data_IF_108072188808
#
_entry.id   IF_108072188808
#
_cell.length_a   1.000
_cell.length_b   1.000
_cell.length_c   1.000
_cell.angle_alpha   90.00
_cell.angle_beta   90.00
_cell.angle_gamma   90.00
#
_symmetry.space_group_name_H-M   'P 1'
#
loop_
_entity.id
_entity.type
_entity.pdbx_description
1 polymer ?
#
# COMPACT_ATOMS: atom_id res chain seq x y z
N UNK A 1 -6.59 14.59 22.12
CA UNK A 1 -5.82 13.45 21.90
C UNK A 1 -6.17 12.93 20.62
N UNK A 2 -5.68 12.81 19.98
CA UNK A 2 -5.64 11.76 19.02
C UNK A 2 -5.36 10.06 18.85
N UNK A 3 -6.73 9.26 18.76
CA UNK A 3 -6.85 7.63 19.19
C UNK A 3 -6.77 7.32 17.60
N UNK A 4 -5.66 6.30 17.66
CA UNK A 4 -5.12 5.52 16.27
C UNK A 4 -5.57 4.08 16.64
N UNK A 5 -6.52 3.85 15.67
CA UNK A 5 -7.31 2.19 16.29
C UNK A 5 -6.57 1.10 15.47
N UNK A 6 -5.34 0.58 15.54
CA UNK A 6 -5.22 -0.71 14.46
C UNK A 6 -5.71 -2.06 15.45
N UNK A 7 -7.03 -2.02 15.84
CA UNK A 7 -7.55 -3.59 15.85
C UNK A 7 -7.99 -4.54 15.32
N UNK A 8 -7.70 -3.98 14.12
CA UNK A 8 -8.02 -5.44 12.80
C UNK A 8 -6.45 -5.08 12.74
N UNK A 9 -5.68 -5.09 13.24
CA UNK A 9 -3.71 -5.48 12.27
C UNK A 9 -3.74 -6.92 12.78
N UNK A 10 -3.19 -7.55 11.45
CA UNK A 10 -2.48 -8.81 11.91
C UNK A 10 -1.04 -8.73 10.66
N UNK A 11 -0.14 -8.92 11.81
CA UNK A 11 1.14 -8.50 11.08
C UNK A 11 1.85 -9.87 10.45
N UNK A 12 2.18 -9.08 9.04
CA UNK A 12 2.44 -9.87 7.83
C UNK A 12 1.02 -10.16 6.92
N UNK A 13 -0.03 -10.01 7.38
CA UNK A 13 -0.98 -9.91 6.31
C UNK A 13 -1.53 -9.10 5.73
N UNK A 14 -1.42 -7.63 6.07
CA UNK A 14 -1.91 -6.52 5.54
C UNK A 14 -1.27 -5.82 4.54
N UNK A 15 -0.01 -6.34 4.15
CA UNK A 15 0.98 -5.98 3.13
C UNK A 15 1.11 -4.57 3.11
N UNK A 16 1.16 -4.02 1.68
CA UNK A 16 1.22 -2.26 1.89
C UNK A 16 0.61 -1.24 2.66
N UNK A 17 -0.51 -1.81 3.04
CA UNK A 17 -1.51 -1.04 4.09
C UNK A 17 -0.74 -0.95 5.69
N UNK A 18 -0.17 -2.24 6.49
CA UNK A 18 0.30 -2.16 7.30
C UNK A 18 1.76 -1.88 6.92
N UNK A 19 2.69 -1.46 6.08
CA UNK A 19 4.15 -1.00 5.68
C UNK A 19 3.76 0.88 5.54
N UNK A 20 2.56 1.30 5.43
CA UNK A 20 2.12 2.36 5.34
C UNK A 20 1.55 3.11 6.29
N UNK A 21 0.71 2.28 7.15
CA UNK A 21 0.21 2.35 8.60
C UNK A 21 1.88 2.86 9.47
N UNK A 22 2.70 1.98 9.77
CA UNK A 22 3.92 1.58 10.51
C UNK A 22 4.28 3.13 9.98
N UNK A 23 5.03 3.63 9.10
CA UNK A 23 5.66 4.55 8.59
C UNK A 23 4.57 5.87 9.07
N UNK A 24 3.70 6.29 8.84
CA UNK A 24 3.05 6.85 9.81
C UNK A 24 2.85 7.38 11.16
N UNK A 25 3.02 5.90 11.78
CA UNK A 25 3.05 5.74 12.94
C UNK A 25 4.46 6.86 13.37
N UNK A 26 5.49 6.19 12.66
CA UNK A 26 6.73 6.33 13.20
C UNK A 26 6.81 7.84 12.74
N UNK A 27 6.22 8.57 12.07
CA UNK A 27 6.23 10.01 11.41
C UNK A 27 6.08 11.07 12.19
N UNK A 28 4.60 10.03 12.80
CA UNK A 28 3.94 10.97 13.93
C UNK A 28 4.71 11.02 15.31
N UNK A 29 5.13 10.04 16.04
CA UNK A 29 6.14 9.72 16.83
C UNK A 29 7.47 11.28 16.75
N UNK A 30 8.09 11.21 15.29
CA UNK A 30 8.80 11.73 15.67
C UNK A 30 8.65 13.37 15.33
N UNK A 31 7.62 13.60 14.39
CA UNK A 31 7.04 15.27 14.28
C UNK A 31 6.13 15.57 14.35
N UNK A 32 5.12 14.85 14.64
CA UNK A 32 3.63 14.88 15.54
C UNK A 32 3.74 16.15 16.11
N UNK A 33 2.39 16.59 16.29
CA UNK A 33 2.59 18.14 17.07
C UNK A 33 1.08 17.71 18.14
N UNK A 34 0.92 17.27 17.89
CA UNK A 34 -0.76 16.58 18.55
C UNK A 34 -0.83 15.10 19.71
N UNK A 35 -1.21 15.16 20.75
CA UNK A 35 -1.11 14.20 21.51
C UNK A 35 -1.98 12.74 20.72
N UNK A 36 -1.00 11.65 20.96
CA UNK A 36 -1.66 10.64 20.37
C UNK A 36 -1.70 9.78 21.36
N UNK A 37 -2.60 8.31 21.13
CA UNK A 37 -2.81 7.05 21.66
C UNK A 37 -2.94 5.93 20.26
N UNK A 38 -2.22 5.06 20.74
CA UNK A 38 -2.27 3.78 20.00
C UNK A 38 -3.25 2.56 20.51
N UNK A 39 -4.03 2.31 19.70
CA UNK A 39 -4.87 1.31 20.60
C UNK A 39 -4.80 0.04 19.73
N UNK A 40 -4.09 -0.89 20.38
CA UNK A 40 -3.54 -2.34 19.77
C UNK A 40 -4.09 -3.49 20.14
N UNK A 41 -4.22 -4.29 18.94
CA UNK A 41 -4.32 -5.93 19.17
C UNK A 41 -3.62 -6.38 20.13
N UNK A 42 -4.05 -7.58 20.97
CA UNK A 42 -2.94 -8.37 21.52
C UNK A 42 -1.83 -9.17 20.67
N UNK A 43 -2.26 -9.37 19.35
CA UNK A 43 -1.68 -10.16 18.46
C UNK A 43 -0.44 -9.05 17.59
N UNK A 44 -0.39 -7.84 18.03
CA UNK A 44 0.50 -6.82 17.33
C UNK A 44 0.72 -5.59 18.64
N UNK A 45 1.50 -6.35 20.02
CA UNK A 45 2.13 -5.11 20.70
C UNK A 45 2.91 -4.27 20.72
N UNK A 46 3.94 -4.45 19.59
CA UNK A 46 4.81 -3.62 18.87
C UNK A 46 4.44 -2.87 17.82
N UNK A 47 3.04 -2.40 17.68
CA UNK A 47 2.89 -1.54 16.33
C UNK A 47 2.19 -0.68 16.85
N UNK A 48 3.26 0.07 17.95
CA UNK A 48 2.61 1.52 18.59
C UNK A 48 3.65 2.45 17.41
N UNK A 49 5.09 1.85 17.45
CA UNK A 49 5.98 2.82 16.35
C UNK A 49 6.31 4.17 17.43
N UNK A 50 6.94 3.65 18.25
CA UNK A 50 7.46 4.53 19.90
C UNK A 50 6.19 5.65 20.18
N UNK A 51 4.67 6.03 19.81
CA UNK A 51 3.68 6.60 20.56
C UNK A 51 3.18 5.74 21.80
N UNK A 52 2.35 6.39 22.67
CA UNK A 52 1.91 5.97 23.58
C UNK A 52 0.88 5.19 23.31
N UNK A 53 0.56 4.01 24.12
CA UNK A 53 -0.31 2.68 23.53
C UNK A 53 -1.27 2.32 24.31
N UNK A 54 -1.90 1.62 24.37
CA UNK A 54 -2.92 0.61 25.48
C UNK A 54 -3.11 -0.90 24.26
N UNK A 55 -2.70 -2.02 24.85
CA UNK A 55 -3.51 -3.06 24.15
C UNK A 55 -4.85 -3.61 24.66
N UNK A 56 -5.19 -3.71 23.86
CA UNK A 56 -6.61 -4.05 24.22
C UNK A 56 -7.16 -4.75 24.20
N UNK A 57 -6.88 -6.21 25.74
CA UNK A 57 -7.19 -7.58 25.76
C UNK A 57 -8.52 -7.95 25.38
N UNK A 58 -9.65 -6.83 25.96
CA UNK A 58 -10.84 -7.17 25.93
C UNK A 58 -11.74 -7.58 24.11
N UNK A 59 -10.20 -7.00 22.92
CA UNK A 59 -10.41 -7.65 21.58
C UNK A 59 -9.23 -8.93 21.11
N UNK A 60 -10.10 -10.05 21.55
CA UNK A 60 -9.28 -11.04 21.12
C UNK A 60 -9.48 -11.83 19.50
N UNK A 61 -8.35 -11.02 18.86
CA UNK A 61 -7.68 -10.79 17.42
C UNK A 61 -6.87 -12.69 17.47
N UNK A 62 -7.54 -13.35 17.20
CA UNK A 62 -7.14 -14.68 16.53
C UNK A 62 -6.53 -15.29 15.35
N UNK A 63 -5.48 -15.80 15.70
CA UNK A 63 -4.76 -16.42 14.23
C UNK A 63 -5.84 -16.86 13.17
N UNK A 64 -6.40 -17.29 13.27
CA UNK A 64 -7.77 -18.05 12.47
C UNK A 64 -8.70 -17.21 11.86
N UNK A 65 -8.75 -16.88 10.58
CA UNK A 65 -10.08 -16.24 9.47
C UNK A 65 -11.08 -16.04 10.80
N UNK A 66 -11.37 -17.77 10.91
CA UNK A 66 -12.87 -17.27 11.33
C UNK A 66 -12.82 -16.94 12.50
N UNK A 67 -12.05 -16.77 13.75
CA UNK A 67 -11.90 -16.12 14.84
C UNK A 67 -12.11 -14.38 14.84
N UNK A 68 -11.49 -13.91 13.49
CA UNK A 68 -11.20 -12.86 13.19
C UNK A 68 -12.20 -12.52 12.85
N UNK A 69 -13.61 -12.61 11.85
CA UNK A 69 -14.47 -12.86 11.85
C UNK A 69 -15.56 -12.34 13.07
N UNK A 70 -15.32 -13.61 13.79
CA UNK A 70 -15.92 -13.50 15.15
C UNK A 70 -15.88 -12.59 16.10
N UNK A 71 -14.35 -11.71 16.49
CA UNK A 71 -13.87 -11.14 16.86
C UNK A 71 -14.46 -9.53 16.30
N UNK A 72 -14.85 -9.56 15.16
CA UNK A 72 -14.87 -8.15 14.72
C UNK A 72 -16.59 -8.48 14.17
N UNK A 73 -17.33 -9.24 14.40
CA UNK A 73 -18.76 -9.28 14.52
C UNK A 73 -19.51 -9.12 16.24
N UNK A 74 -18.51 -9.48 16.84
CA UNK A 74 -18.51 -9.41 18.60
C UNK A 74 -18.53 -7.88 19.20
N UNK A 75 -17.24 -6.98 18.08
CA UNK A 75 -16.37 -5.91 18.54
C UNK A 75 -17.79 -4.93 17.74
N UNK A 76 -18.20 -5.46 16.73
CA UNK A 76 -19.98 -4.76 15.85
C UNK A 76 -20.75 -4.72 16.91
N UNK A 77 -21.47 -6.14 17.73
CA UNK A 77 -22.40 -5.92 17.96
C UNK A 77 -22.19 -5.60 19.68
N UNK A 78 -21.36 -5.70 20.23
CA UNK A 78 -21.23 -5.42 21.34
C UNK A 78 -19.84 -4.19 21.75
N UNK A 79 -19.94 -2.76 21.24
CA UNK A 79 -18.80 -1.98 20.75
C UNK A 79 -18.55 -1.45 22.20
N UNK A 80 -19.15 -1.62 23.21
CA UNK A 80 -18.86 -0.30 25.10
C UNK A 80 -17.95 -0.78 25.37
N UNK A 81 -17.25 -1.95 25.45
CA UNK A 81 -16.43 -2.30 26.22
C UNK A 81 -14.69 -1.83 25.51
N UNK A 82 -15.02 -1.68 24.02
CA UNK A 82 -13.90 -0.84 23.60
C UNK A 82 -14.10 0.43 23.70
N UNK A 83 -15.49 1.22 23.23
CA UNK A 83 -15.60 2.53 23.37
C UNK A 83 -15.41 3.15 24.31
N UNK A 84 -15.21 2.53 25.91
CA UNK A 84 -14.78 3.30 26.93
C UNK A 84 -13.47 3.11 27.31
N UNK A 85 -12.83 2.46 26.42
CA UNK A 85 -10.81 2.86 26.24
C UNK A 85 -10.58 3.74 25.30
N UNK A 86 -11.66 3.73 24.11
CA UNK A 86 -11.30 4.95 23.48
C UNK A 86 -11.58 6.43 23.88
N UNK A 87 -12.87 6.13 24.77
CA UNK A 87 -13.65 8.00 25.39
C UNK A 87 -12.55 8.70 25.42
N UNK A 88 -11.39 8.76 25.40
CA UNK A 88 -10.59 9.69 25.89
C UNK A 88 -10.10 10.80 24.63
N UNK A 89 -10.38 9.92 23.55
CA UNK A 89 -9.62 10.50 22.01
C UNK A 89 -10.50 11.85 21.80
N UNK A 90 -10.54 12.48 21.02
CA UNK A 90 -11.36 13.59 21.06
C UNK A 90 -11.59 13.31 19.24
N UNK A 91 -10.66 12.44 18.49
CA UNK A 91 -10.88 11.81 17.22
C UNK A 91 -10.25 10.47 17.04
N UNK A 92 -10.76 9.74 16.35
CA UNK A 92 -10.36 8.33 16.41
C UNK A 92 -9.89 7.91 14.74
N UNK A 93 -8.82 7.22 14.49
CA UNK A 93 -8.55 6.89 13.34
C UNK A 93 -8.42 5.74 13.39
N UNK A 94 -8.54 5.27 12.28
CA UNK A 94 -8.67 3.74 11.51
C UNK A 94 -8.07 3.54 10.43
N UNK A 95 -6.86 3.23 10.66
CA UNK A 95 -6.19 3.07 9.34
C UNK A 95 -6.27 1.95 8.67
N UNK A 96 -6.75 0.82 9.01
CA UNK A 96 -6.73 -0.18 8.12
C UNK A 96 -8.05 -0.45 7.99
N UNK A 97 -8.88 0.81 7.31
CA UNK A 97 -10.59 0.94 6.68
C UNK A 97 -11.52 0.26 7.34
N UNK A 98 -11.48 -0.26 8.23
CA UNK A 98 -12.15 -0.74 9.08
C UNK A 98 -12.63 -0.27 10.64
N UNK A 99 -14.07 0.51 10.61
CA UNK A 99 -14.54 1.40 11.79
C UNK A 99 -15.24 0.53 12.89
N UNK A 100 -14.19 -0.01 13.31
CA UNK A 100 -14.45 -1.04 14.93
C UNK A 100 -13.82 -0.42 16.44
N UNK A 101 -14.03 -0.91 16.96
CA UNK A 101 -15.43 0.20 17.74
C UNK A 101 -15.88 1.46 17.20
N UNK A 102 -17.09 1.04 16.58
CA UNK A 102 -17.83 2.72 16.55
C UNK A 102 -18.16 3.18 17.23
N UNK A 103 -17.34 4.63 17.54
CA UNK A 103 -17.25 5.37 18.81
C UNK A 103 -17.99 6.71 18.41
N UNK A 104 -18.35 7.63 19.19
CA UNK A 104 -19.13 8.77 19.19
C UNK A 104 -18.35 9.58 18.53
N UNK A 105 -16.76 10.23 18.60
CA UNK A 105 -16.30 11.15 18.73
C UNK A 105 -16.20 10.80 16.91
N UNK A 106 -15.69 12.09 16.19
CA UNK A 106 -15.44 12.28 14.88
C UNK A 106 -14.14 11.30 14.47
N UNK A 107 -14.70 10.91 13.48
CA UNK A 107 -13.96 9.64 12.65
C UNK A 107 -12.60 9.85 11.47
N UNK A 108 -11.74 9.05 11.29
CA UNK A 108 -10.86 9.21 10.43
C UNK A 108 -10.84 8.02 10.04
N UNK A 109 -11.17 7.72 8.49
CA UNK A 109 -10.86 6.97 8.02
C UNK A 109 -9.18 6.32 6.93
N UNK A 110 -8.69 5.66 7.06
CA UNK A 110 -7.95 5.61 5.68
C UNK A 110 -8.48 4.27 4.82
N UNK A 111 -8.87 4.60 3.39
CA UNK A 111 -9.53 3.70 2.18
C UNK A 111 -8.18 3.79 1.31
N UNK A 112 -7.45 2.57 1.71
CA UNK A 112 -6.54 2.36 0.24
C UNK A 112 -6.84 2.39 -0.85
N UNK A 113 -7.56 1.00 -1.15
CA UNK A 113 -8.46 1.24 -2.86
C UNK A 113 -10.04 0.25 -2.31
N UNK A 114 -10.73 0.35 -3.33
CA UNK A 114 -11.84 0.03 -3.70
C UNK A 114 -11.79 -0.90 -4.59
N UNK A 115 -10.94 -1.63 -4.98
CA UNK A 115 -10.49 -2.67 -5.92
C UNK A 115 -12.05 -3.58 -6.11
N UNK A 116 -12.79 -4.10 -4.67
CA UNK A 116 -13.54 -4.91 -4.53
C UNK A 116 -14.71 -4.46 -5.47
N UNK A 117 -14.82 -2.72 -5.51
CA UNK A 117 -15.89 -2.25 -6.58
C UNK A 117 -15.63 -2.00 -7.89
N UNK A 118 -14.15 -1.90 -8.21
CA UNK A 118 -13.71 -1.40 -9.60
C UNK A 118 -13.38 -2.54 -10.62
N UNK A 119 -12.88 -4.29 -9.73
CA UNK A 119 -12.58 -5.71 -10.44
C UNK A 119 -13.64 -6.58 -9.46
N UNK A 120 -14.67 -6.24 -9.56
CA UNK A 120 -16.03 -7.26 -8.69
C UNK A 120 -15.32 -8.91 -8.77
N UNK A 121 -15.14 -8.93 -10.33
CA UNK A 121 -15.18 -10.20 -10.68
C UNK A 121 -13.93 -11.45 -10.21
N UNK A 122 -12.31 -10.54 -9.14
CA UNK A 122 -11.67 -10.98 -8.53
C UNK A 122 -11.66 -11.24 -7.13
N UNK A 123 -13.12 -10.83 -6.90
CA UNK A 123 -13.41 -11.22 -5.36
C UNK A 123 -14.80 -11.83 -5.42
N UNK A 124 -15.09 -13.44 -4.50
CA UNK A 124 -16.21 -14.15 -4.19
C UNK A 124 -17.56 -13.21 -3.46
N UNK A 125 -18.53 -13.31 -3.88
CA UNK A 125 -19.78 -13.09 -3.55
C UNK A 125 -19.52 -12.47 -1.63
N UNK A 126 -19.44 -13.70 -0.66
CA UNK A 126 -18.67 -13.51 0.45
C UNK A 126 -17.97 -12.63 1.01
N UNK A 127 -16.58 -11.92 0.02
CA UNK A 127 -15.60 -11.11 0.05
C UNK A 127 -15.98 -9.54 -0.08
N UNK A 128 -17.39 -9.58 -1.44
CA UNK A 128 -17.83 -8.32 -1.74
C UNK A 128 -18.61 -8.13 -0.70
N UNK A 129 -19.72 -9.29 -0.32
CA UNK A 129 -20.57 -8.77 1.01
C UNK A 129 -19.46 -8.37 1.90
N UNK A 130 -18.74 -8.82 2.69
CA UNK A 130 -17.85 -8.27 3.79
C UNK A 130 -16.89 -6.99 3.55
N UNK A 131 -16.50 -6.65 2.01
CA UNK A 131 -16.06 -5.43 2.55
C UNK A 131 -17.28 -4.17 2.27
N UNK A 132 -18.43 -4.84 1.37
CA UNK A 132 -19.54 -3.50 1.31
C UNK A 132 -20.23 -3.32 2.88
N UNK A 133 -20.00 -4.83 3.50
CA UNK A 133 -20.11 -3.78 5.03
C UNK A 133 -19.19 -3.38 5.85
N UNK A 134 -18.11 -3.54 5.93
CA UNK A 134 -16.85 -3.38 7.01
C UNK A 134 -15.86 -2.19 6.36
N UNK A 135 -16.09 -2.40 5.05
CA UNK A 135 -15.11 -1.16 4.38
C UNK A 135 -16.21 -0.12 4.39
N UNK A 136 -16.92 0.16 2.88
CA UNK A 136 -18.00 0.98 2.54
C UNK A 136 -18.74 1.58 3.51
N UNK A 137 -19.10 0.48 4.44
CA UNK A 137 -20.21 1.52 5.80
C UNK A 137 -19.36 2.27 6.13
N UNK A 138 -17.85 1.65 7.28
CA UNK A 138 -16.90 2.39 7.54
C UNK A 138 -16.82 4.17 6.97
N UNK A 139 -16.27 3.71 5.63
CA UNK A 139 -15.65 4.85 5.02
C UNK A 139 -17.06 6.13 5.02
N UNK A 140 -18.41 5.68 4.73
CA UNK A 140 -19.67 6.48 4.71
C UNK A 140 -19.63 7.18 6.36
N UNK A 141 -19.57 6.14 7.32
CA UNK A 141 -19.72 6.93 8.31
C UNK A 141 -18.67 7.66 9.12
N UNK A 142 -17.37 7.57 8.49
CA UNK A 142 -16.80 8.69 8.98
C UNK A 142 -16.43 9.89 8.97
N UNK A 143 -16.46 10.76 9.49
CA UNK A 143 -16.28 12.45 8.72
C UNK A 143 -15.30 12.96 8.34
N UNK A 144 -14.24 12.02 8.12
CA UNK A 144 -12.92 11.95 6.73
C UNK A 144 -12.36 10.81 6.63
N UNK A 145 -12.79 10.69 5.27
CA UNK A 145 -11.63 9.41 4.76
C UNK A 145 -10.22 9.76 4.00
N UNK A 146 -9.43 9.46 4.21
CA UNK A 146 -8.32 9.67 3.86
C UNK A 146 -7.92 8.66 2.74
N UNK A 147 -7.44 8.88 1.62
CA UNK A 147 -6.94 8.13 0.17
C UNK A 147 -5.31 8.14 0.11
N UNK A 148 -4.86 7.05 -0.78
CA UNK A 148 -3.44 7.57 -1.14
C UNK A 148 -3.46 8.21 -2.59
N UNK A 149 -4.19 8.29 -3.12
CA UNK A 149 -4.34 8.63 -4.46
C UNK A 149 -5.73 9.59 -5.02
N UNK A 150 -5.32 10.28 -6.15
CA UNK A 150 -6.26 11.15 -7.22
C UNK A 150 -7.36 10.04 -7.44
N UNK A 151 -6.58 9.09 -7.77
CA UNK A 151 -7.70 7.57 -8.36
C UNK A 151 -8.48 6.89 -7.64
N UNK A 152 -8.37 7.05 -5.99
CA UNK A 152 -8.72 6.19 -5.00
C UNK A 152 -10.18 7.19 -4.32
N UNK A 153 -9.43 8.68 -4.84
CA UNK A 153 -10.52 9.88 -4.62
C UNK A 153 -11.98 9.75 -5.27
N UNK A 154 -11.33 10.05 -6.77
CA UNK A 154 -12.11 9.58 -7.86
C UNK A 154 -13.26 8.38 -7.46
N UNK A 155 -12.29 7.03 -7.15
CA UNK A 155 -13.68 6.09 -7.01
C UNK A 155 -14.22 6.25 -5.29
N UNK A 156 -13.83 6.52 -4.57
CA UNK A 156 -13.93 6.78 -3.67
C UNK A 156 -15.64 7.72 -3.59
N UNK A 157 -15.67 8.63 -4.19
CA UNK A 157 -16.79 9.61 -4.49
C UNK A 157 -17.92 9.01 -5.69
N UNK A 158 -17.30 8.14 -6.42
CA UNK A 158 -18.54 8.00 -7.61
C UNK A 158 -19.09 6.45 -7.39
N UNK A 159 -18.27 5.82 -6.22
CA UNK A 159 -18.60 4.19 -6.18
C UNK A 159 -20.23 4.24 -4.74
N UNK A 160 -19.12 5.37 -3.92
CA UNK A 160 -19.97 5.53 -2.30
C UNK A 160 -20.30 6.07 -2.42
N UNK A 161 -20.69 7.42 -3.22
CA UNK A 161 -21.80 8.46 -3.67
C UNK A 161 -21.04 9.29 -2.24
N UNK A 162 -19.67 9.65 -2.13
CA UNK A 162 -19.33 10.26 -0.80
C UNK A 162 -18.92 11.63 -1.52
N UNK A 163 -19.49 12.73 -0.21
CA UNK A 163 -19.13 14.04 -0.90
C UNK A 163 -17.36 14.79 -0.81
N UNK A 164 -17.18 14.68 -2.22
CA UNK A 164 -15.80 15.42 -2.68
C UNK A 164 -15.07 15.93 -1.44
N UNK A 165 -15.74 16.79 -0.74
CA UNK A 165 -15.08 17.16 0.60
C UNK A 165 -14.94 16.58 1.65
N UNK A 166 -15.37 15.44 2.11
CA UNK A 166 -15.14 14.38 3.30
C UNK A 166 -13.90 13.54 2.75
N UNK A 167 -13.25 14.20 1.44
CA UNK A 167 -12.24 12.94 0.94
C UNK A 167 -11.22 13.37 0.60
N UNK A 168 -10.04 13.26 1.44
CA UNK A 168 -8.57 14.06 1.51
C UNK A 168 -7.64 12.99 0.78
N UNK A 169 -6.73 13.41 -0.11
CA UNK A 169 -5.58 12.48 -0.84
C UNK A 169 -4.56 13.37 0.02
N UNK A 170 -3.80 11.95 0.62
CA UNK A 170 -2.75 11.87 1.37
C UNK A 170 -1.30 11.04 0.78
N UNK A 171 -1.03 11.33 -0.21
CA UNK A 171 -0.04 10.10 -0.67
C UNK A 171 1.08 9.54 0.73
N UNK A 172 1.37 8.56 -0.03
CA UNK A 172 1.77 7.59 1.16
C UNK A 172 3.66 8.34 0.95
N UNK A 173 3.76 8.17 2.43
CA UNK A 173 5.80 8.42 2.48
C UNK A 173 6.87 7.37 2.02
N UNK A 174 7.98 7.51 1.79
CA UNK A 174 9.07 6.15 2.09
C UNK A 174 10.01 6.66 2.90
N UNK A 175 10.78 5.87 3.63
CA UNK A 175 11.49 5.95 4.52
C UNK A 175 13.23 5.90 3.40
N UNK A 176 13.20 6.87 3.56
CA UNK A 176 14.79 7.85 2.55
C UNK A 176 15.74 6.84 3.46
N UNK A 177 15.52 6.86 4.56
CA UNK A 177 17.07 6.33 5.15
C UNK A 177 17.17 4.94 5.07
N UNK A 178 16.86 4.27 4.66
CA UNK A 178 16.47 2.62 4.24
C UNK A 178 16.47 2.41 2.27
N UNK A 179 15.39 3.36 1.87
CA UNK A 179 15.26 3.01 0.35
C UNK A 179 16.24 4.58 -0.02
N UNK A 180 16.91 4.37 -0.81
CA UNK A 180 18.25 5.08 -1.12
C UNK A 180 18.93 4.89 -1.99
N UNK A 181 19.97 5.40 -3.40
CA UNK A 181 20.58 4.78 -4.11
C UNK A 181 21.67 4.44 -3.37
N UNK A 182 22.69 3.26 -3.78
CA UNK A 182 24.02 2.93 -3.02
C UNK A 182 24.82 2.48 -4.69
N UNK A 183 25.87 2.18 -4.09
CA UNK A 183 27.27 1.89 -5.39
C UNK A 183 27.07 0.36 -5.62
N UNK A 184 25.83 -0.17 -5.75
CA UNK A 184 26.00 -1.57 -6.36
C UNK A 184 25.81 -1.63 -7.53
N UNK A 185 26.55 -2.48 -8.34
CA UNK A 185 26.51 -2.60 -9.66
C UNK A 185 25.22 -3.11 -10.60
N UNK A 186 24.96 -2.39 -11.06
CA UNK A 186 23.59 -3.24 -11.90
C UNK A 186 23.77 -4.85 -12.44
N UNK A 187 22.95 -5.22 -12.75
CA UNK A 187 22.83 -7.00 -13.02
C UNK A 187 21.69 -6.92 -14.32
N UNK A 188 22.03 -8.22 -14.86
CA UNK A 188 20.65 -8.25 -16.21
C UNK A 188 19.40 -8.46 -15.28
N UNK A 189 18.68 -8.21 -14.65
CA UNK A 189 17.39 -8.56 -14.27
C UNK A 189 16.74 -7.38 -13.79
N UNK A 190 15.17 -7.82 -14.44
CA UNK A 190 14.21 -7.52 -14.34
C UNK A 190 13.64 -7.30 -12.66
N UNK A 191 13.12 -6.52 -11.98
CA UNK A 191 12.86 -6.85 -10.36
C UNK A 191 11.20 -6.32 -10.74
N UNK A 192 10.39 -7.54 -10.04
CA UNK A 192 8.94 -7.24 -9.61
C UNK A 192 8.30 -7.66 -8.31
N UNK A 193 8.43 -6.72 -7.18
CA UNK A 193 7.89 -7.36 -5.90
C UNK A 193 6.71 -7.43 -5.53
N UNK A 194 5.78 -8.33 -6.03
CA UNK A 194 3.90 -8.22 -5.76
C UNK A 194 4.01 -9.72 -5.67
N UNK A 195 2.90 -9.89 -4.46
CA UNK A 195 2.30 -11.24 -4.31
C UNK A 195 1.39 -11.75 -5.93
N UNK A 196 1.67 -12.85 -6.03
CA UNK A 196 1.02 -13.58 -7.43
C UNK A 196 -0.70 -13.46 -7.52
N UNK A 197 -1.18 -12.30 -7.20
CA UNK A 197 -2.68 -11.79 -7.12
C UNK A 197 -3.01 -11.65 -8.65
N UNK A 198 -4.00 -12.32 -8.70
CA UNK A 198 -4.54 -11.83 -10.61
C UNK A 198 -4.46 -10.38 -11.43
N UNK A 199 -4.88 -9.35 -10.55
CA UNK A 199 -4.42 -7.98 -10.89
C UNK A 199 -3.45 -7.37 -10.87
N UNK A 200 -2.16 -8.23 -10.28
CA UNK A 200 -0.54 -7.98 -10.27
C UNK A 200 -0.03 -8.45 -11.94
N UNK A 201 -0.94 -9.32 -12.58
CA UNK A 201 -0.56 -9.62 -14.11
C UNK A 201 0.53 -10.06 -14.32
N UNK A 202 1.41 -11.07 -13.67
CA UNK A 202 2.69 -12.22 -13.79
C UNK A 202 2.19 -12.39 -15.51
N UNK A 203 0.99 -13.66 -15.63
CA UNK A 203 1.53 -13.79 -17.34
C UNK A 203 1.62 -13.24 -18.19
N UNK A 204 0.96 -12.03 -17.94
CA UNK A 204 1.22 -10.89 -19.27
C UNK A 204 2.75 -10.48 -19.61
N UNK A 205 3.88 -10.30 -17.95
CA UNK A 205 4.46 -10.07 -17.71
C UNK A 205 5.63 -11.46 -18.07
N UNK A 206 5.34 -12.57 -18.30
CA UNK A 206 6.15 -13.68 -18.38
C UNK A 206 5.75 -13.86 -20.19
N UNK A 207 5.19 -13.26 -20.70
CA UNK A 207 5.19 -12.79 -21.86
C UNK A 207 5.63 -12.66 -22.99
N UNK A 208 6.41 -11.07 -21.94
CA UNK A 208 6.89 -9.67 -22.25
C UNK A 208 8.31 -10.13 -22.27
N UNK A 209 8.86 -10.85 -21.13
CA UNK A 209 10.10 -11.36 -20.94
C UNK A 209 10.64 -12.58 -22.24
N UNK A 210 9.57 -13.09 -22.26
CA UNK A 210 9.72 -14.22 -23.87
C UNK A 210 10.38 -13.29 -25.09
N UNK A 211 9.30 -12.58 -24.97
CA UNK A 211 9.63 -11.36 -26.50
C UNK A 211 11.01 -10.52 -26.12
N UNK A 212 11.39 -9.85 -25.07
CA UNK A 212 12.79 -9.34 -24.11
C UNK A 212 14.15 -10.33 -24.54
N UNK A 213 13.82 -11.41 -23.85
CA UNK A 213 14.90 -12.06 -24.53
C UNK A 213 15.36 -13.07 -25.71
N UNK A 214 14.47 -12.89 -27.01
CA UNK A 214 15.20 -12.89 -28.10
C UNK A 214 16.10 -11.45 -28.58
N UNK A 215 16.02 -10.78 -27.80
CA UNK A 215 17.20 -9.32 -28.17
C UNK A 215 18.33 -9.45 -27.40
N UNK A 216 18.07 -9.61 -25.76
CA UNK A 216 18.75 -9.62 -24.73
C UNK A 216 18.56 -11.12 -24.08
N UNK A 217 19.50 -12.22 -24.22
CA UNK A 217 19.31 -13.17 -23.95
C UNK A 217 19.34 -13.79 -22.37
N UNK A 218 20.26 -12.86 -21.92
CA UNK A 218 20.48 -12.80 -20.50
C UNK A 218 19.80 -12.34 -19.19
N UNK A 219 19.27 -11.60 -20.17
CA UNK A 219 17.96 -10.96 -18.98
C UNK A 219 16.84 -11.75 -18.50
N UNK A 220 17.14 -11.68 -16.96
CA UNK A 220 16.18 -12.40 -15.99
C UNK A 220 15.15 -11.19 -15.22
N UNK A 221 13.84 -12.58 -14.69
CA UNK A 221 12.95 -11.42 -14.16
C UNK A 221 13.30 -12.15 -12.89
N UNK A 222 13.01 -11.18 -11.51
CA UNK A 222 13.27 -11.36 -10.35
C UNK A 222 12.00 -11.56 -9.27
N UNK A 223 11.06 -12.62 -8.89
CA UNK A 223 10.09 -11.98 -8.61
C UNK A 223 10.27 -12.41 -7.21
N UNK A 224 9.72 -11.43 -6.35
CA UNK A 224 9.15 -11.20 -4.66
C UNK A 224 8.07 -11.54 -4.31
N UNK A 225 7.97 -11.67 -2.86
CA UNK A 225 6.27 -11.15 -2.38
C UNK A 225 5.70 -12.72 -2.17
N UNK A 226 5.73 -13.83 -3.03
CA UNK A 226 4.84 -14.87 -2.62
C UNK A 226 4.18 -14.95 -3.31
N UNK A 227 3.36 -16.38 -3.15
CA UNK A 227 1.99 -16.79 -3.76
C UNK A 227 2.19 -17.29 -5.04
N UNK A 228 3.65 -17.36 -5.75
CA UNK A 228 3.96 -18.15 -7.02
C UNK A 228 3.73 -19.27 -6.57
N UNK A 229 2.75 -20.39 -6.97
CA UNK A 229 3.00 -21.88 -6.78
C UNK A 229 2.36 -22.24 -8.20
N UNK A 230 2.28 -21.75 -9.11
CA UNK A 230 2.63 -22.49 -10.21
C UNK A 230 4.62 -22.56 -11.40
N UNK A 231 4.48 -23.50 -11.97
CA UNK A 231 5.82 -23.65 -12.46
C UNK A 231 6.22 -21.96 -13.71
N UNK A 232 7.09 -21.33 -13.01
CA UNK A 232 7.51 -20.36 -13.76
C UNK A 232 7.85 -20.68 -15.17
N UNK A 233 8.09 -19.73 -16.24
CA UNK A 233 9.30 -19.58 -17.46
C UNK A 233 10.55 -19.73 -17.45
N UNK A 234 11.42 -20.50 -18.61
CA UNK A 234 13.06 -19.93 -18.47
C UNK A 234 13.03 -18.17 -18.01
N UNK A 235 13.85 -18.35 -17.27
CA UNK A 235 14.44 -16.83 -17.08
C UNK A 235 13.69 -16.58 -15.97
N UNK A 236 13.18 -16.53 -15.15
CA UNK A 236 12.21 -16.13 -14.02
C UNK A 236 12.77 -17.08 -12.94
N UNK A 237 13.42 -15.63 -12.08
CA UNK A 237 13.50 -16.63 -10.44
C UNK A 237 12.76 -15.90 -9.67
N UNK A 238 12.20 -17.36 -8.77
CA UNK A 238 11.25 -16.83 -7.66
C UNK A 238 12.04 -16.69 -6.09
N UNK A 239 11.80 -16.26 -5.33
CA UNK A 239 12.26 -15.32 -4.41
C UNK A 239 11.31 -15.80 -2.99
N UNK A 240 10.31 -15.50 -3.84
CA UNK A 240 9.21 -15.70 -2.52
C UNK A 240 9.46 -14.16 -1.25
N UNK A 241 9.48 -14.32 -0.42
CA UNK A 241 9.27 -13.31 0.76
C UNK A 241 10.47 -13.31 1.24
N UNK A 242 11.29 -12.26 1.36
CA UNK A 242 12.40 -11.15 0.92
C UNK A 242 12.39 -10.27 2.72
N UNK A 243 13.61 -10.00 2.92
CA UNK A 243 13.73 -9.12 3.98
C UNK A 243 14.09 -7.69 3.37
N UNK A 244 13.71 -6.97 4.36
CA UNK A 244 13.58 -5.58 3.85
C UNK A 244 14.89 -5.26 2.96
N UNK A 245 15.84 -5.20 4.09
CA UNK A 245 17.31 -5.18 3.36
C UNK A 245 17.34 -5.59 1.62
N UNK A 246 17.23 -7.03 1.96
CA UNK A 246 17.12 -8.30 0.92
C UNK A 246 16.68 -7.08 -0.47
N UNK A 247 15.29 -6.49 0.14
CA UNK A 247 14.35 -5.94 -0.87
C UNK A 247 14.64 -4.95 -1.50
N UNK A 248 15.52 -4.16 -0.80
CA UNK A 248 16.43 -2.35 -1.08
C UNK A 248 17.47 -2.95 -1.83
N UNK A 249 18.38 -4.25 -1.74
CA UNK A 249 19.57 -4.18 -2.10
C UNK A 249 18.96 -5.31 -3.77
N UNK A 250 17.95 -5.76 -4.10
CA UNK A 250 17.78 -5.73 -5.28
C UNK A 250 17.00 -4.93 -6.16
N UNK A 251 16.45 -3.19 -5.18
CA UNK A 251 15.91 -1.89 -6.32
C UNK A 251 17.39 -1.69 -6.66
N UNK A 252 18.10 -1.45 -5.86
CA UNK A 252 19.92 -0.92 -6.26
C UNK A 252 19.89 -1.94 -7.45
N UNK A 253 20.23 -3.00 -7.56
CA UNK A 253 21.00 -3.82 -8.35
C UNK A 253 19.81 -4.45 -9.83
N UNK A 254 18.66 -4.42 -9.60
CA UNK A 254 17.60 -4.51 -10.58
C UNK A 254 18.27 -3.24 -11.70
N UNK A 255 18.00 -3.86 -13.47
CA UNK A 255 18.67 -2.66 -14.13
C UNK A 255 17.35 -2.28 -14.52
N UNK A 256 16.17 -2.49 -14.11
CA UNK A 256 14.51 -1.85 -14.06
C UNK A 256 13.61 -2.67 -13.37
N UNK A 257 12.92 -1.97 -12.76
CA UNK A 257 11.77 -2.28 -12.16
C UNK A 257 10.39 -2.57 -13.67
N UNK A 258 9.62 -3.67 -13.21
CA UNK A 258 8.46 -3.44 -14.04
C UNK A 258 7.46 -4.08 -13.34
N UNK A 259 6.09 -3.12 -13.76
CA UNK A 259 5.42 -3.02 -12.64
C UNK A 259 3.73 -3.01 -13.39
N UNK A 260 3.64 -3.85 -14.13
CA UNK A 260 2.21 -4.57 -14.92
C UNK A 260 1.29 -4.49 -14.30
N UNK A 261 1.02 -4.28 -13.23
CA UNK A 261 -0.19 -4.41 -12.12
C UNK A 261 -1.21 -3.65 -13.23
N UNK A 262 -2.99 -4.16 -13.23
CA UNK A 262 -4.27 -3.72 -13.22
C UNK A 262 -4.65 -2.74 -12.61
N UNK A 263 -4.44 -2.70 -11.49
CA UNK A 263 -5.45 -1.80 -10.06
C UNK A 263 -4.04 -1.61 -9.17
N UNK A 264 -3.95 -0.51 -9.08
CA UNK A 264 -3.25 -0.49 -7.80
C UNK A 264 -4.12 0.87 -6.89
N UNK A 265 -4.20 1.19 -5.69
CA UNK A 265 -4.37 2.34 -4.85
C UNK A 265 -2.90 3.12 -4.67
N UNK A 266 -2.30 2.97 -4.58
CA UNK A 266 -0.76 3.82 -4.86
C UNK A 266 0.26 3.46 -5.88
N UNK A 267 0.53 2.63 -5.70
CA UNK A 267 2.20 1.59 -6.19
C UNK A 267 2.97 1.89 -5.55
N UNK A 268 3.41 1.59 -3.96
CA UNK A 268 4.44 1.69 -3.12
C UNK A 268 5.31 1.34 -3.88
N UNK A 269 6.37 0.17 -4.80
CA UNK A 269 6.92 -0.37 -5.11
C UNK A 269 7.75 0.25 -6.02
N UNK A 270 6.77 0.98 -6.81
CA UNK A 270 7.47 2.05 -7.81
C UNK A 270 8.20 3.62 -7.13
N UNK A 271 7.42 3.69 -6.01
CA UNK A 271 8.17 4.94 -5.40
C UNK A 271 9.43 4.58 -4.35
N UNK A 272 9.61 3.17 -4.25
CA UNK A 272 10.67 2.51 -3.36
C UNK A 272 11.55 2.11 -4.04
N UNK A 273 11.73 1.88 -5.55
CA UNK A 273 12.25 1.24 -6.87
C UNK A 273 13.30 3.10 -7.50
N UNK A 274 12.01 4.07 -7.57
CA UNK A 274 12.54 5.03 -7.91
C UNK A 274 13.46 5.79 -6.40
N UNK A 275 12.79 5.98 -5.50
CA UNK A 275 13.99 6.32 -4.33
C UNK A 275 15.32 5.39 -4.47
N UNK A 276 15.38 3.89 -4.84
CA UNK A 276 17.17 3.51 -4.92
C UNK A 276 17.48 3.46 -5.87
N UNK A 277 17.00 4.45 -6.49
CA UNK A 277 17.43 4.87 -8.25
C UNK A 277 17.27 3.94 -9.09
N UNK A 278 16.44 3.13 -8.96
CA UNK A 278 15.71 1.57 -9.92
C UNK A 278 14.87 2.50 -11.22
N UNK A 279 15.72 2.72 -12.63
CA UNK A 279 14.61 2.42 -13.37
C UNK A 279 13.61 2.21 -13.59
N UNK A 280 11.81 3.10 -13.67
CA UNK A 280 10.82 2.29 -13.74
C UNK A 280 10.20 2.09 -15.15
N UNK A 281 9.49 1.13 -15.37
CA UNK A 281 8.39 0.71 -16.09
C UNK A 281 7.13 0.08 -15.95
N UNK A 282 5.92 0.98 -15.45
CA UNK A 282 4.65 0.22 -15.00
C UNK A 282 3.44 1.27 -15.96
N UNK A 283 2.56 -0.09 -15.73
CA UNK A 283 1.11 0.35 -16.49
C UNK A 283 1.17 1.66 -16.42
N UNK A 284 0.08 2.26 -17.04
CA UNK A 284 -0.55 2.81 -17.78
C UNK A 284 -1.96 3.30 -16.45
N UNK A 285 -1.83 2.44 -15.89
CA UNK A 285 -3.41 2.62 -15.09
C UNK A 285 -3.25 4.19 -13.90
N UNK A 286 -3.90 4.79 -14.15
CA UNK A 286 -4.53 6.20 -13.38
C UNK A 286 -3.83 6.25 -12.25
N UNK A 287 -4.08 5.17 -11.30
CA UNK A 287 -2.77 5.61 -9.53
C UNK A 287 -1.29 5.45 -9.90
N UNK A 288 -0.69 4.45 -11.21
CA UNK A 288 0.85 4.63 -11.20
C UNK A 288 1.35 5.79 -12.21
N UNK A 289 0.36 6.43 -13.02
CA UNK A 289 0.02 7.67 -13.63
C UNK A 289 0.97 8.77 -12.54
N UNK A 290 -0.41 8.84 -11.72
CA UNK A 290 -0.09 9.51 -10.95
C UNK A 290 0.88 9.73 -10.04
N UNK A 291 1.28 8.57 -9.52
CA UNK A 291 2.68 8.13 -8.62
C UNK A 291 3.96 8.44 -9.42
N UNK A 292 3.73 7.88 -10.59
CA UNK A 292 5.19 8.14 -11.26
C UNK A 292 5.43 9.75 -11.83
N UNK A 293 4.52 10.34 -11.87
CA UNK A 293 4.88 11.66 -12.22
C UNK A 293 5.45 12.19 -13.47
N UNK A 294 5.68 11.35 -14.70
CA UNK A 294 6.34 11.09 -15.59
C UNK A 294 7.97 10.57 -15.47
N UNK A 295 8.36 10.19 -14.39
CA UNK A 295 9.24 9.46 -14.23
C UNK A 295 9.73 8.32 -13.97
N UNK A 296 8.45 7.33 -14.87
CA UNK A 296 8.68 6.02 -15.33
C UNK A 296 8.33 5.66 -17.08
N UNK A 297 8.78 5.17 -17.89
CA UNK A 297 8.16 4.63 -18.98
C UNK A 297 6.33 3.79 -18.65
N UNK A 298 5.21 4.52 -18.94
CA UNK A 298 3.96 3.73 -19.05
C UNK A 298 3.80 3.24 -20.20
N UNK A 299 3.22 1.68 -20.02
CA UNK A 299 2.34 0.70 -21.13
C UNK A 299 1.40 0.05 -20.96
N UNK A 300 1.28 -0.43 -21.58
CA UNK A 300 -0.30 -0.60 -21.71
C UNK A 300 -0.50 -1.97 -20.96
N UNK A 301 -1.25 -2.77 -19.47
CA UNK A 301 -0.75 -3.42 -18.69
C UNK A 301 -1.25 -4.66 -19.30
N UNK A 302 -2.37 -4.65 -20.47
CA UNK A 302 -2.25 -6.10 -21.26
C UNK A 302 -1.78 -6.45 -22.91
N UNK A 303 -0.90 -5.72 -22.87
CA UNK A 303 -0.15 -5.90 -23.97
C UNK A 303 1.28 -6.20 -23.50
N UNK A 304 1.88 -6.96 -24.15
CA UNK A 304 3.28 -7.74 -23.56
C UNK A 304 4.20 -7.18 -24.50
N UNK A 305 3.60 -7.03 -25.62
CA UNK A 305 4.81 -5.94 -26.38
C UNK A 305 4.81 -4.66 -26.43
N UNK A 306 3.98 -3.85 -26.05
CA UNK A 306 3.95 -2.44 -24.94
C UNK A 306 4.56 -2.58 -23.83
N UNK A 307 4.41 -3.69 -23.07
CA UNK A 307 5.24 -3.89 -21.81
C UNK A 307 7.13 -4.22 -22.12
N UNK A 308 7.32 -4.80 -23.34
CA UNK A 308 8.66 -5.01 -23.82
C UNK A 308 9.19 -4.19 -24.65
N UNK A 309 8.60 -3.43 -24.82
CA UNK A 309 9.20 -1.58 -25.68
C UNK A 309 9.42 -1.14 -24.52
N UNK A 310 8.39 -1.01 -23.51
CA UNK A 310 9.11 -0.04 -22.48
C UNK A 310 10.05 -0.36 -21.74
N UNK A 311 10.31 -1.46 -21.27
CA UNK A 311 11.49 -1.99 -20.56
C UNK A 311 12.33 -1.78 -21.64
N UNK A 312 12.80 -2.16 -22.95
CA UNK A 312 13.73 -1.95 -23.65
C UNK A 312 14.28 -0.37 -23.42
N UNK A 313 13.07 0.65 -23.26
CA UNK A 313 13.12 2.01 -23.60
C UNK A 313 13.79 2.52 -22.25
N UNK A 314 13.71 1.98 -21.13
CA UNK A 314 14.20 2.04 -19.80
C UNK A 314 15.47 1.80 -19.65
N UNK A 315 15.73 0.72 -20.04
CA UNK A 315 17.21 0.10 -20.44
C UNK A 315 17.83 0.99 -21.08
N UNK A 316 17.66 1.24 -22.18
CA UNK A 316 18.55 2.39 -23.12
C UNK A 316 18.98 3.65 -22.75
N UNK A 317 17.49 4.29 -21.67
CA UNK A 317 17.24 5.49 -21.04
C UNK A 317 18.04 5.47 -19.45
N UNK A 318 18.55 4.30 -19.15
CA UNK A 318 18.50 3.80 -17.51
C UNK A 318 19.04 5.30 -16.86
N UNK A 319 19.69 6.08 -17.29
CA UNK A 319 20.66 7.49 -16.24
C UNK A 319 19.26 8.66 -16.62
N UNK A 320 18.72 8.55 -17.46
CA UNK A 320 17.44 9.91 -17.70
C UNK A 320 16.39 9.50 -16.34
N UNK A 321 15.76 8.13 -16.76
CA UNK A 321 15.34 7.12 -15.70
C UNK A 321 15.31 7.53 -14.59
N UNK A 322 16.52 7.15 -13.97
CA UNK A 322 16.89 6.94 -12.71
C UNK A 322 17.29 8.50 -11.86
N UNK A 323 17.47 9.67 -12.61
CA UNK A 323 17.48 10.68 -12.19
C UNK A 323 16.26 11.54 -12.14
N UNK A 324 15.12 11.13 -12.98
CA UNK A 324 14.16 12.11 -12.92
C UNK A 324 12.84 10.61 -11.54
N UNK A 325 13.59 10.04 -11.67
CA UNK A 325 13.20 8.98 -10.32
C UNK A 325 13.44 9.23 -9.20
N UNK A 326 14.72 9.72 -8.76
CA UNK A 326 15.01 10.25 -7.54
C UNK A 326 14.69 11.22 -7.04
N UNK A 327 14.53 12.35 -7.83
CA UNK A 327 14.01 13.48 -7.83
C UNK A 327 12.26 13.65 -7.77
N UNK A 328 11.35 12.78 -8.23
CA UNK A 328 10.31 12.15 -7.98
C UNK A 328 10.15 11.48 -6.63
N UNK A 329 11.00 10.94 -6.18
CA UNK A 329 10.78 9.88 -5.19
C UNK A 329 11.32 10.83 -3.85
N UNK A 330 12.26 11.97 -4.11
CA UNK A 330 12.18 12.92 -2.74
C UNK A 330 10.77 13.74 -2.52
N UNK A 331 9.68 13.39 -3.04
CA UNK A 331 8.84 14.64 -2.63
C UNK A 331 7.47 13.44 -1.98
N UNK A 332 7.82 12.25 -1.73
CA UNK A 332 7.07 11.36 -1.15
C UNK A 332 7.17 11.24 0.23
N UNK A 333 7.67 12.18 1.78
CA UNK A 333 7.96 11.92 2.56
C UNK A 333 6.94 11.47 3.48
N UNK A 334 7.36 10.75 4.73
CA UNK A 334 6.68 9.96 5.77
C UNK A 334 5.96 11.54 6.26
N UNK A 335 6.79 12.18 6.89
CA UNK A 335 6.81 13.69 7.82
C UNK A 335 5.91 14.35 7.42
N UNK A 336 5.76 14.76 5.63
CA UNK A 336 4.92 15.30 4.68
C UNK A 336 3.20 14.77 4.69
N UNK A 337 3.21 13.61 4.69
CA UNK A 337 2.34 12.83 4.99
C UNK A 337 2.02 12.99 6.53
N UNK A 338 2.67 12.83 7.35
CA UNK A 338 2.04 13.08 9.12
C UNK A 338 1.27 14.45 9.00
N UNK A 339 2.37 15.96 8.46
CA UNK A 339 1.85 16.71 8.44
C UNK A 339 0.30 16.95 7.78
N UNK A 340 0.13 16.48 6.46
CA UNK A 340 -1.78 16.28 6.03
C UNK A 340 -2.43 15.47 7.28
N UNK A 341 -2.12 14.67 7.61
CA UNK A 341 -2.74 13.75 8.66
C UNK A 341 -3.41 14.97 10.16
N UNK A 342 -2.72 15.45 10.26
CA UNK A 342 -2.42 16.10 10.95
C UNK A 342 -3.70 17.50 11.11
N UNK A 343 -3.49 18.12 9.40
CA UNK A 343 -3.82 18.82 9.38
C UNK A 343 -5.93 18.60 9.22
N UNK A 344 -6.10 16.85 8.66
CA UNK A 344 -6.98 16.54 8.90
C UNK A 344 -7.68 16.15 9.97
N UNK A 345 -6.93 16.01 10.98
CA UNK A 345 -7.22 15.79 12.46
C UNK A 345 -7.70 17.22 13.30
N UNK A 346 -7.09 18.30 12.78
CA UNK A 346 -7.07 19.78 13.27
C UNK A 346 -8.69 20.03 12.88
N UNK A 347 -9.02 19.61 11.39
CA UNK A 347 -10.32 19.84 11.00
C UNK A 347 -11.33 19.36 12.17
N UNK A 348 -11.20 18.18 12.67
CA UNK A 348 -12.26 17.53 13.26
C UNK A 348 -12.39 17.80 14.93
N UNK A 349 -10.95 18.51 15.40
CA UNK A 349 -10.68 18.80 17.05
C UNK A 349 -12.02 20.17 17.28
#
# INVERSE_FOLDING_TARGET
>A
MIGIALLTLVPGELGGSESATRGLLQALARVGTLPYRVYLPPAAPDAHEGLPYDVLSDYRLAHSRLERLLALGLATARPEPLRRRLRSADVVHYPFTIRVPSVEAPTVVTLHDLQHLDLPQLFSRAERGFRSLYYNRSARAAERVVVPSAFVRASTVDRLGLDADRVRVIPHGIDHARFSPGDDEREPFLLYPARAWPHKNHARLYEALALLRRERPELRLVLTGGGQTESVPDGVEVRGHVSLDELVSLYRRASALVFPSRYEGFGQPVVEAMACGCPVACSDIPALVEVAGGAARTFAADDAEAIAAAVLDVLANAADYRERGLERAASFTWERAAAHYEDVYRELL
#
